data_IF_835382855022
#
_entry.id   IF_835382855022
#
_cell.length_a   1.000
_cell.length_b   1.000
_cell.length_c   1.000
_cell.angle_alpha   90.00
_cell.angle_beta   90.00
_cell.angle_gamma   90.00
#
_symmetry.space_group_name_H-M   'P 1'
#
loop_
_entity.id
_entity.type
_entity.pdbx_description
1 polymer ?
#
# COMPACT_ATOMS: atom_id res chain seq x y z
N UNK A 1 -8.57 11.60 -8.82
CA UNK A 1 -8.50 10.27 -9.19
C UNK A 1 -9.42 9.50 -8.97
N UNK A 2 -10.30 8.84 -9.55
CA UNK A 2 -11.23 8.04 -9.28
C UNK A 2 -11.00 6.34 -8.97
N UNK A 3 -10.28 6.32 -7.63
CA UNK A 3 -9.93 4.83 -7.68
C UNK A 3 -10.43 4.70 -6.04
N UNK A 4 -11.49 4.97 -5.84
CA UNK A 4 -12.06 4.58 -4.25
C UNK A 4 -12.25 3.20 -4.01
N UNK A 5 -12.19 2.19 -4.28
CA UNK A 5 -12.31 1.10 -4.48
C UNK A 5 -10.86 0.31 -4.46
N UNK A 6 -10.06 0.72 -4.96
CA UNK A 6 -8.72 0.22 -5.12
C UNK A 6 -7.73 1.10 -4.16
N UNK A 7 -6.81 1.35 -4.62
CA UNK A 7 -5.55 2.10 -3.33
C UNK A 7 -5.97 3.66 -2.94
N UNK A 8 -7.11 4.23 -3.86
CA UNK A 8 -7.50 5.61 -3.50
C UNK A 8 -6.58 7.34 -4.06
N UNK A 9 -6.96 7.80 -3.48
CA UNK A 9 -5.64 9.27 -3.55
C UNK A 9 -4.54 8.86 -3.01
N UNK A 10 -3.51 9.23 -3.48
CA UNK A 10 -2.48 9.27 -2.41
C UNK A 10 -2.69 10.16 -1.46
N UNK A 11 -2.21 9.50 -0.53
CA UNK A 11 -1.91 10.05 1.59
C UNK A 11 -0.79 11.07 1.34
N UNK A 12 -0.14 11.39 0.34
CA UNK A 12 0.98 12.03 0.51
C UNK A 12 1.90 11.93 -0.42
N UNK A 13 2.09 12.98 -0.83
CA UNK A 13 3.30 13.48 -2.19
C UNK A 13 4.54 14.22 -1.50
N UNK A 14 5.74 13.83 -2.15
CA UNK A 14 6.59 14.74 -1.97
C UNK A 14 7.25 14.06 -0.53
N UNK A 15 7.92 15.23 0.23
CA UNK A 15 8.94 15.08 1.42
C UNK A 15 8.34 13.44 2.39
N UNK A 16 9.50 12.24 2.56
CA UNK A 16 8.88 11.13 2.59
C UNK A 16 8.94 11.62 4.82
N UNK A 17 9.66 12.29 5.29
CA UNK A 17 9.80 12.67 6.52
C UNK A 17 8.76 13.15 7.26
N UNK A 18 7.58 13.74 6.37
CA UNK A 18 6.38 13.93 6.97
C UNK A 18 5.38 13.28 7.32
N UNK A 19 6.15 11.69 6.67
CA UNK A 19 5.23 10.57 6.91
C UNK A 19 6.23 9.72 7.99
N UNK A 20 7.27 10.45 8.87
CA UNK A 20 8.53 9.44 9.29
C UNK A 20 9.24 8.78 8.82
N UNK A 21 8.88 8.53 7.08
CA UNK A 21 10.17 7.96 6.97
C UNK A 21 11.38 8.08 6.52
N UNK A 22 12.62 7.58 7.22
CA UNK A 22 13.84 8.12 7.10
C UNK A 22 14.86 8.08 6.08
N UNK A 23 14.09 6.76 5.47
CA UNK A 23 15.18 5.90 3.92
C UNK A 23 14.72 5.54 3.45
N UNK A 24 14.36 5.92 1.93
CA UNK A 24 13.78 4.87 1.73
C UNK A 24 14.44 4.13 0.82
N UNK A 25 15.15 3.85 0.90
CA UNK A 25 16.46 2.27 0.59
C UNK A 25 16.32 1.50 1.57
N UNK A 26 15.35 1.37 2.73
CA UNK A 26 15.20 0.70 3.74
C UNK A 26 13.76 0.14 3.88
N UNK A 27 12.97 -0.20 3.26
CA UNK A 27 11.34 -0.17 3.40
C UNK A 27 11.33 -1.36 4.24
N UNK A 28 10.38 -0.78 5.14
CA UNK A 28 9.85 -1.93 5.97
C UNK A 28 9.00 -3.41 5.46
N UNK A 29 8.33 -2.99 4.04
CA UNK A 29 8.14 -4.12 3.37
C UNK A 29 8.55 -4.27 2.13
N UNK A 30 8.73 -5.26 1.29
CA UNK A 30 9.19 -5.23 -0.43
C UNK A 30 10.55 -5.15 -0.16
N UNK A 31 10.52 -4.39 -1.74
CA UNK A 31 12.31 -4.55 -2.10
C UNK A 31 12.39 -2.48 -2.76
N UNK A 32 13.71 -2.34 -1.80
CA UNK A 32 13.56 -0.80 -2.44
C UNK A 32 13.90 -0.41 -3.94
N UNK A 33 13.19 0.84 -4.17
CA UNK A 33 13.21 1.36 -5.75
C UNK A 33 14.11 2.52 -5.73
N UNK A 34 15.03 2.78 -6.79
CA UNK A 34 15.59 3.78 -7.20
C UNK A 34 14.43 4.96 -7.34
N UNK A 35 15.06 6.10 -6.44
CA UNK A 35 14.58 7.19 -6.89
C UNK A 35 15.32 8.42 -7.60
N UNK A 36 14.94 8.89 -8.80
CA UNK A 36 15.83 9.51 -9.56
C UNK A 36 15.65 11.04 -8.95
N UNK A 37 16.76 12.22 -9.52
CA UNK A 37 16.78 13.95 -8.85
C UNK A 37 15.68 14.32 -9.43
N UNK A 38 14.54 13.95 -10.64
CA UNK A 38 13.52 14.32 -10.87
C UNK A 38 12.17 13.74 -10.53
N UNK A 39 13.06 12.91 -9.72
CA UNK A 39 11.51 12.01 -9.22
C UNK A 39 10.82 12.35 -7.94
N UNK A 40 9.25 12.59 -7.95
CA UNK A 40 8.91 12.51 -6.63
C UNK A 40 8.27 11.34 -6.13
N UNK A 41 8.47 11.42 -5.11
CA UNK A 41 7.86 10.11 -4.07
C UNK A 41 6.04 10.25 -4.21
N UNK A 42 5.80 9.27 -4.17
CA UNK A 42 3.85 8.86 -4.01
C UNK A 42 3.41 8.04 -3.53
N UNK A 43 2.74 8.24 -2.09
CA UNK A 43 2.18 7.37 -0.97
C UNK A 43 0.86 6.92 -0.92
N UNK A 44 0.88 5.64 -1.23
CA UNK A 44 -0.70 5.43 -0.90
C UNK A 44 -0.52 4.05 0.72
N UNK A 45 -1.74 4.23 0.63
CA UNK A 45 -2.05 3.13 2.09
C UNK A 45 -2.18 1.79 1.47
N UNK A 46 -1.71 1.03 1.84
CA UNK A 46 -1.16 -0.31 1.60
C UNK A 46 -1.86 -1.39 2.65
N UNK A 47 -2.55 -2.55 1.86
CA UNK A 47 -2.91 -4.12 2.48
C UNK A 47 -2.44 -4.46 3.52
N UNK A 48 -1.16 -3.77 4.02
CA UNK A 48 -0.16 -4.68 4.79
C UNK A 48 -0.62 -3.95 6.38
N UNK A 49 -1.47 -2.61 6.00
CA UNK A 49 -1.86 -2.38 7.25
C UNK A 49 -2.05 -3.07 8.63
N UNK A 50 -3.01 -4.13 8.15
CA UNK A 50 -3.50 -5.36 9.44
C UNK A 50 -2.13 -6.12 9.79
N UNK A 51 -1.72 -6.23 8.67
CA UNK A 51 -0.30 -7.15 9.32
C UNK A 51 0.50 -6.42 10.33
N UNK A 52 0.79 -5.22 10.08
CA UNK A 52 1.37 -4.04 11.18
C UNK A 52 0.51 -4.74 12.32
N UNK A 53 -0.46 -4.27 12.26
CA UNK A 53 -1.83 -4.29 13.67
C UNK A 53 -1.31 -5.64 14.29
N UNK A 54 -1.09 -6.50 13.59
CA UNK A 54 -0.89 -8.42 13.77
C UNK A 54 0.46 -8.12 15.15
N UNK A 55 1.54 -7.54 14.13
CA UNK A 55 2.97 -7.87 14.84
C UNK A 55 2.66 -7.14 16.20
N UNK A 56 2.04 -5.95 16.27
CA UNK A 56 1.93 -5.50 17.56
C UNK A 56 0.55 -6.14 18.90
N UNK A 57 -0.20 -6.10 18.16
CA UNK A 57 -1.21 -6.79 18.96
C UNK A 57 -1.21 -7.87 19.17
N UNK A 58 -0.31 -9.05 18.63
CA UNK A 58 0.02 -10.50 18.22
C UNK A 58 -1.46 -11.43 18.89
N UNK A 59 -2.40 -11.38 18.17
CA UNK A 59 -3.66 -12.06 18.53
C UNK A 59 -2.92 -13.63 18.48
N UNK A 60 -4.11 -14.30 19.64
CA UNK A 60 -3.58 -16.03 19.75
C UNK A 60 -3.43 -16.45 18.49
N UNK A 61 -4.43 -16.12 17.21
CA UNK A 61 -4.45 -16.77 16.37
C UNK A 61 -4.74 -15.74 15.19
N UNK A 62 -3.82 -15.46 13.77
CA UNK A 62 -4.28 -14.77 12.51
C UNK A 62 -3.62 -15.64 11.44
N UNK A 63 -4.03 -16.05 10.52
CA UNK A 63 -4.08 -16.19 8.82
C UNK A 63 -4.06 -15.02 7.92
N UNK A 64 -3.04 -15.19 6.96
CA UNK A 64 -2.42 -14.20 6.22
C UNK A 64 -1.70 -14.96 5.11
N UNK A 65 -2.29 -14.03 4.05
CA UNK A 65 -1.40 -14.23 2.94
C UNK A 65 0.05 -13.98 3.09
N UNK A 66 0.91 -14.81 1.96
CA UNK A 66 2.17 -14.29 2.32
C UNK A 66 3.02 -13.14 1.08
N UNK A 67 3.50 -12.23 1.26
CA UNK A 67 4.02 -11.07 0.24
C UNK A 67 4.12 -11.64 -0.90
N UNK A 68 3.81 -11.23 -2.40
CA UNK A 68 3.34 -11.47 -3.50
C UNK A 68 2.47 -12.81 -3.94
N UNK A 69 1.75 -13.45 -2.67
CA UNK A 69 1.13 -14.58 -2.52
C UNK A 69 -0.60 -14.26 -2.33
N UNK A 70 -1.07 -12.97 -3.91
CA UNK A 70 -2.63 -12.95 -3.74
C UNK A 70 -3.67 -13.47 -3.69
N UNK A 71 -4.83 -13.77 -3.01
CA UNK A 71 -6.05 -14.31 -3.61
C UNK A 71 -6.28 -13.67 -4.73
N UNK A 72 -6.22 -14.18 -6.20
CA UNK A 72 -6.60 -13.90 -7.45
C UNK A 72 -8.43 -14.61 -7.62
N UNK A 73 -9.11 -12.95 -8.05
CA UNK A 73 -10.74 -13.70 -7.90
C UNK A 73 -11.28 -13.51 -9.30
N UNK A 74 -12.06 -13.79 -9.75
CA UNK A 74 -12.80 -13.80 -10.67
C UNK A 74 -13.13 -12.16 -10.91
N UNK A 75 -13.59 -11.17 -10.37
CA UNK A 75 -13.77 -10.07 -10.30
C UNK A 75 -12.17 -9.27 -11.23
N UNK A 76 -12.61 -8.71 -12.51
CA UNK A 76 -12.15 -7.56 -13.12
C UNK A 76 -11.95 -6.54 -12.81
N UNK A 77 -10.64 -5.57 -12.50
CA UNK A 77 -10.37 -4.17 -12.24
C UNK A 77 -11.31 -3.02 -13.13
N UNK A 78 -12.25 -3.58 -14.19
CA UNK A 78 -13.00 -2.45 -15.11
C UNK A 78 -14.04 -2.34 -13.98
N UNK A 79 -14.45 -4.46 -13.37
CA UNK A 79 -15.89 -3.61 -12.33
C UNK A 79 -15.81 -3.13 -11.43
N UNK A 80 -14.55 -2.43 -10.76
CA UNK A 80 -14.36 -1.81 -9.67
C UNK A 80 -14.75 -0.42 -9.66
N UNK A 81 -15.23 -0.02 -11.37
CA UNK A 81 -16.05 0.93 -11.68
C UNK A 81 -17.53 1.02 -11.57
N UNK A 82 -18.25 1.77 -10.99
CA UNK A 82 -19.15 1.67 -10.79
C UNK A 82 -19.82 3.60 -11.25
N UNK A 83 -19.79 3.90 -12.69
CA UNK A 83 -20.59 5.26 -12.74
C UNK A 83 -21.82 5.60 -11.48
N UNK A 84 -21.13 6.83 -10.75
CA UNK A 84 -22.17 7.31 -10.01
C UNK A 84 -23.21 8.50 -11.14
N UNK A 85 -24.59 7.60 -11.05
CA UNK A 85 -25.35 7.96 -11.50
C UNK A 85 -26.07 9.57 -10.51
#
# INVERSE_FOLDING_TARGET
>A
GSYQLAHGAPIHIGDPAALGITDLAQPDWGDAVIVEEDEVPVFWACGVTPQAVIMTVKPKIAITHSPGHMFITDWQDSMIYQPQS
#
